data_IF_200576900729
#
_entry.id   IF_200576900729
#
_cell.length_a   1.000
_cell.length_b   1.000
_cell.length_c   1.000
_cell.angle_alpha   90.00
_cell.angle_beta   90.00
_cell.angle_gamma   90.00
#
_symmetry.space_group_name_H-M   'P 1'
#
loop_
_entity.id
_entity.type
_entity.pdbx_description
1 polymer ?
#
# COMPACT_ATOMS: atom_id res chain seq x y z
N UNK A 1 -9.34 5.60 2.50
CA UNK A 1 -8.35 4.96 3.20
C UNK A 1 -6.96 4.87 2.00
N UNK A 2 -7.11 3.62 1.09
CA UNK A 2 -6.41 3.10 -0.21
C UNK A 2 -5.08 4.21 -0.37
N UNK A 3 -5.75 5.47 -0.35
CA UNK A 3 -4.35 6.63 -0.88
C UNK A 3 -3.83 6.97 0.34
N UNK A 4 -3.89 6.78 1.66
CA UNK A 4 -2.92 6.69 2.41
C UNK A 4 -2.13 5.92 2.04
N UNK A 5 -2.00 4.45 2.25
CA UNK A 5 -0.96 3.34 1.64
C UNK A 5 -0.21 3.52 0.79
N UNK A 6 -0.62 3.74 -0.51
CA UNK A 6 -0.22 4.73 -1.00
C UNK A 6 0.87 5.78 -1.06
N UNK A 7 0.44 6.77 -0.37
CA UNK A 7 1.24 8.17 -0.12
C UNK A 7 2.41 7.80 0.55
N UNK A 8 2.36 6.79 1.69
CA UNK A 8 3.32 5.98 2.75
C UNK A 8 4.66 5.41 1.71
N UNK A 9 3.72 4.35 0.92
CA UNK A 9 4.89 3.80 -0.15
C UNK A 9 5.95 4.83 -0.67
N UNK A 10 4.93 5.66 -1.15
CA UNK A 10 5.66 6.79 -2.58
C UNK A 10 6.85 7.69 -1.57
N UNK A 11 6.43 8.28 -0.05
CA UNK A 11 7.25 8.83 0.87
C UNK A 11 8.50 8.58 1.20
N UNK A 12 8.15 6.40 1.16
CA UNK A 12 9.25 6.14 1.33
C UNK A 12 10.33 5.91 0.07
N UNK A 13 9.55 6.85 -0.90
CA UNK A 13 10.48 6.04 -1.81
C UNK A 13 10.62 4.92 -2.80
N UNK A 14 9.27 4.78 -2.79
CA UNK A 14 9.04 3.73 -3.92
C UNK A 14 8.18 4.44 -4.81
N UNK A 15 8.89 3.78 -6.46
CA UNK A 15 7.58 3.68 -7.09
C UNK A 15 6.51 3.01 -7.13
N UNK A 16 5.68 2.94 -7.04
CA UNK A 16 4.13 2.26 -6.86
C UNK A 16 3.34 2.23 -8.24
N UNK A 17 3.59 0.59 -8.81
CA UNK A 17 3.50 -0.12 -9.91
C UNK A 17 1.91 0.61 -10.73
N UNK A 18 1.62 0.60 -12.15
CA UNK A 18 0.18 0.42 -11.61
C UNK A 18 -0.07 -0.49 -11.28
N UNK A 19 -0.02 -1.67 -11.64
CA UNK A 19 -0.76 -2.66 -11.33
C UNK A 19 -0.68 -2.90 -9.26
N UNK A 20 0.04 -2.76 -8.72
CA UNK A 20 0.25 -2.14 -6.73
C UNK A 20 -1.47 -1.52 -6.49
N UNK A 21 -1.24 0.22 -7.46
CA UNK A 21 -2.26 0.60 -7.29
C UNK A 21 -3.52 0.24 -7.47
N UNK A 22 -3.52 -0.59 -8.21
CA UNK A 22 -4.87 -0.63 -9.03
C UNK A 22 -5.28 -1.78 -7.95
N UNK A 23 -4.59 -2.78 -7.42
CA UNK A 23 -4.72 -3.84 -6.09
C UNK A 23 -4.91 -3.14 -5.20
N UNK A 24 -4.24 -1.89 -4.48
CA UNK A 24 -4.42 -1.25 -3.33
C UNK A 24 -5.97 -0.23 -3.59
N UNK A 25 -5.89 0.27 -4.62
CA UNK A 25 -7.61 0.54 -4.99
C UNK A 25 -9.01 -0.04 -4.91
N UNK A 26 -8.63 -1.23 -5.39
CA UNK A 26 -9.67 -2.32 -5.53
C UNK A 26 -10.26 -3.01 -3.94
N UNK A 27 -9.63 -2.55 -2.94
CA UNK A 27 -9.50 -3.21 -1.89
C UNK A 27 -10.84 -2.30 -1.22
N UNK A 28 -11.94 -2.86 -1.04
CA UNK A 28 -12.70 -1.99 -0.09
C UNK A 28 -13.30 -2.45 1.46
N UNK A 29 -12.38 -3.25 1.80
CA UNK A 29 -12.59 -3.58 3.41
C UNK A 29 -10.96 -2.42 4.14
N UNK A 30 -12.00 -1.89 4.82
CA UNK A 30 -11.19 -1.09 5.46
C UNK A 30 -10.15 -1.30 6.84
N UNK A 31 -10.58 -2.52 7.28
CA UNK A 31 -9.56 -3.20 8.34
C UNK A 31 -8.01 -3.53 7.59
N UNK A 32 -8.65 -4.45 6.46
CA UNK A 32 -7.11 -4.42 5.84
C UNK A 32 -6.52 -3.25 5.16
N UNK A 33 -7.05 -2.31 4.77
CA UNK A 33 -6.57 -0.97 4.03
C UNK A 33 -5.85 -0.39 5.84
N UNK A 34 -6.41 -0.19 6.95
CA UNK A 34 -5.66 0.30 7.82
C UNK A 34 -4.62 -0.73 8.62
N UNK A 35 -4.47 -2.35 8.45
CA UNK A 35 -3.17 -2.82 8.65
C UNK A 35 -2.24 -2.51 7.71
N UNK A 36 -2.27 -2.39 6.45
CA UNK A 36 -1.71 -1.50 5.20
C UNK A 36 -0.80 -0.10 5.43
N UNK A 37 -1.19 0.35 6.27
CA UNK A 37 -0.51 1.76 7.00
C UNK A 37 0.70 1.25 7.60
N UNK A 38 0.55 1.14 8.68
CA UNK A 38 1.74 0.68 8.71
C UNK A 38 2.81 -0.54 8.73
N UNK A 39 1.87 -1.73 7.76
CA UNK A 39 2.98 -2.09 7.31
C UNK A 39 3.65 -1.80 6.19
N UNK A 40 3.57 -0.91 5.50
CA UNK A 40 3.84 -0.17 4.35
C UNK A 40 4.95 0.97 4.80
N UNK A 41 5.32 1.19 6.08
CA UNK A 41 6.29 1.80 6.42
C UNK A 41 7.47 0.39 6.84
N UNK A 42 7.32 -0.73 6.92
CA UNK A 42 8.49 -1.51 7.11
C UNK A 42 8.84 -2.81 5.63
N UNK A 43 7.72 -2.80 4.59
CA UNK A 43 7.94 -3.78 3.89
C UNK A 43 9.57 -3.40 2.75
N UNK A 44 9.89 -3.93 2.23
CA UNK A 44 11.00 -3.35 1.18
C UNK A 44 10.98 -3.25 -0.36
N UNK A 45 9.40 -3.91 -0.24
CA UNK A 45 8.88 -3.98 -1.77
C UNK A 45 7.53 -3.69 -2.08
N UNK A 46 7.17 -2.19 -2.79
CA UNK A 46 5.24 -2.21 -2.52
C UNK A 46 4.75 -3.87 -2.91
N UNK A 47 5.04 -4.79 -3.56
CA UNK A 47 4.64 -6.32 -3.56
C UNK A 47 4.79 -6.79 -2.03
N UNK A 48 5.63 -7.02 -1.58
CA UNK A 48 5.46 -7.30 -0.22
C UNK A 48 4.23 -6.93 0.78
N UNK A 49 3.35 -5.64 0.71
CA UNK A 49 2.29 -5.60 1.00
C UNK A 49 1.12 -6.28 1.51
N UNK A 50 1.22 -7.22 0.24
CA UNK A 50 0.56 -8.00 0.28
C UNK A 50 0.60 -9.57 0.75
N UNK A 51 1.75 -9.97 1.47
CA UNK A 51 2.10 -10.96 1.68
C UNK A 51 1.74 -11.00 3.40
#
# INVERSE_FOLDING_TARGET
MARSVIGVLEARGFTVSGQVRARIRSCTDLGVLEAWVPKAVAVQAPEDLFD
#
